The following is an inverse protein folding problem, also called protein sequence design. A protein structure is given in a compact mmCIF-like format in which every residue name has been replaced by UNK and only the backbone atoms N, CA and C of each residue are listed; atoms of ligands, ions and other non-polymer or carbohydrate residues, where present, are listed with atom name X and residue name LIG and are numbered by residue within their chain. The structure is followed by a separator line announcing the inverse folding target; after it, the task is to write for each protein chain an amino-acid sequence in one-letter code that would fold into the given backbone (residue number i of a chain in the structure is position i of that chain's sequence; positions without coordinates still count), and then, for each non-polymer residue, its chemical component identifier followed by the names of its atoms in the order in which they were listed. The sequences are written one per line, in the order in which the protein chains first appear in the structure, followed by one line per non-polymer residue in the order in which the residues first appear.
data_IF_833318289417
#
_entry.id   IF_833318289417
#
_cell.length_a   1.000
_cell.length_b   1.000
_cell.length_c   1.000
_cell.angle_alpha   90.00
_cell.angle_beta   90.00
_cell.angle_gamma   90.00
#
_symmetry.space_group_name_H-M   'P 1'
#
loop_
_entity.id
_entity.type
_entity.pdbx_description
1 polymer ?
#
# COMPACT_ATOMS: atom_id res chain seq x y z
N UNK A 1 30.98 -18.71 -19.52
CA UNK A 1 29.63 -18.98 -17.89
C UNK A 1 29.03 -20.39 -18.07
N UNK A 2 29.26 -21.15 -17.21
CA UNK A 2 27.93 -22.45 -17.20
C UNK A 2 26.99 -21.72 -16.97
N UNK A 3 25.87 -22.42 -17.78
CA UNK A 3 24.36 -22.59 -17.52
C UNK A 3 23.79 -22.54 -16.01
N UNK A 4 24.57 -23.18 -15.30
CA UNK A 4 24.33 -23.02 -13.63
C UNK A 4 24.61 -21.91 -13.09
N UNK A 5 26.03 -21.21 -13.84
CA UNK A 5 25.95 -19.79 -13.10
C UNK A 5 25.28 -18.88 -13.42
N UNK A 6 24.88 -18.82 -14.34
CA UNK A 6 23.66 -17.87 -15.50
C UNK A 6 21.82 -18.06 -14.26
N UNK A 7 21.70 -19.16 -14.54
CA UNK A 7 20.76 -19.67 -13.84
C UNK A 7 21.01 -19.25 -12.14
N UNK A 8 21.61 -19.39 -11.67
CA UNK A 8 22.03 -19.11 -10.27
C UNK A 8 22.14 -17.64 -9.94
N UNK A 9 22.80 -17.08 -10.79
CA UNK A 9 22.54 -15.39 -10.88
C UNK A 9 21.52 -14.91 -11.08
N UNK A 10 20.67 -15.15 -11.96
CA UNK A 10 19.04 -14.69 -12.04
C UNK A 10 18.45 -15.34 -10.94
N UNK A 11 18.60 -16.00 -9.77
CA UNK A 11 17.77 -16.60 -8.79
C UNK A 11 18.58 -15.63 -8.29
N UNK A 12 19.85 -14.94 -7.73
CA UNK A 12 20.06 -14.15 -6.65
C UNK A 12 19.53 -12.95 -7.54
N UNK A 13 19.38 -12.33 -8.55
CA UNK A 13 18.60 -11.07 -8.95
C UNK A 13 17.24 -11.26 -8.64
N UNK A 14 16.49 -12.64 -8.68
CA UNK A 14 14.71 -12.37 -8.37
C UNK A 14 15.22 -12.27 -6.80
N UNK A 15 15.14 -12.90 -6.10
CA UNK A 15 15.51 -12.77 -4.64
C UNK A 15 15.60 -11.44 -4.34
N UNK A 16 16.93 -11.23 -4.36
CA UNK A 16 16.80 -9.38 -4.11
C UNK A 16 15.75 -8.53 -4.31
N UNK A 17 14.88 -9.08 -5.65
CA UNK A 17 13.46 -7.91 -6.17
C UNK A 17 12.26 -8.05 -5.29
N UNK A 18 12.14 -9.60 -4.88
CA UNK A 18 11.43 -10.53 -3.82
C UNK A 18 11.60 -9.54 -2.78
N UNK A 19 13.11 -8.95 -1.97
CA UNK A 19 13.32 -8.32 -0.98
C UNK A 19 13.11 -7.14 -0.89
N UNK A 20 13.19 -6.57 -2.20
CA UNK A 20 12.80 -5.11 -2.27
C UNK A 20 11.18 -4.80 -2.36
N UNK A 21 10.42 -5.40 -2.99
CA UNK A 21 9.23 -6.09 -3.16
C UNK A 21 8.71 -5.40 -1.75
N UNK A 22 8.96 -6.33 -0.87
CA UNK A 22 8.37 -6.82 0.13
C UNK A 22 8.90 -5.79 1.46
N UNK A 23 10.34 -4.99 1.36
CA UNK A 23 10.43 -4.06 2.03
C UNK A 23 9.51 -2.40 1.22
N UNK A 24 9.44 -2.51 0.31
CA UNK A 24 8.68 -1.31 0.10
C UNK A 24 7.04 -1.49 0.25
N UNK A 25 6.36 -2.50 0.56
CA UNK A 25 4.84 -3.31 1.17
C UNK A 25 4.74 -2.60 2.35
N UNK A 26 5.95 -2.96 3.19
CA UNK A 26 5.91 -2.69 4.98
C UNK A 26 6.10 -1.23 4.60
N UNK A 27 7.19 -0.30 3.92
CA UNK A 27 6.77 1.16 3.88
C UNK A 27 5.79 1.80 3.80
N UNK A 28 4.60 1.27 2.29
CA UNK A 28 3.43 1.75 2.55
C UNK A 28 2.69 1.44 3.84
N UNK A 29 2.57 0.18 4.19
CA UNK A 29 1.90 -0.23 5.41
C UNK A 29 2.09 0.89 6.79
N UNK A 30 3.76 1.12 6.86
CA UNK A 30 4.00 1.94 7.91
C UNK A 30 3.25 3.52 7.30
N UNK A 31 3.77 3.92 6.05
CA UNK A 31 3.51 5.15 6.05
C UNK A 31 1.91 5.35 6.00
N UNK A 32 1.03 4.37 5.96
CA UNK A 32 -0.51 4.34 5.75
C UNK A 32 -0.74 4.46 6.95
N UNK A 33 -0.02 4.20 8.09
CA UNK A 33 -0.23 3.37 9.52
C UNK A 33 -0.29 5.16 10.11
N UNK A 34 0.36 5.49 9.71
CA UNK A 34 1.21 7.20 10.43
C UNK A 34 0.27 8.24 9.51
N UNK A 35 -0.62 7.89 8.40
CA UNK A 35 -1.11 9.02 7.78
C UNK A 35 -2.41 8.92 8.72
N UNK A 36 -2.84 7.83 8.82
CA UNK A 36 -3.97 7.20 9.41
C UNK A 36 -4.08 7.68 10.37
N UNK A 37 -3.40 7.82 11.50
CA UNK A 37 -3.69 8.29 12.84
C UNK A 37 -3.06 9.92 12.62
N UNK A 38 -2.41 10.40 11.95
CA UNK A 38 -2.40 12.41 11.46
C UNK A 38 -3.93 12.66 10.92
N UNK A 39 -4.52 12.05 10.30
CA UNK A 39 -6.06 12.43 10.14
C UNK A 39 -6.97 12.18 10.83
N UNK A 40 -6.87 11.34 12.35
CA UNK A 40 -7.76 11.54 13.41
C UNK A 40 -7.17 12.29 14.27
N UNK A 41 -6.04 12.98 14.91
CA UNK A 41 -5.15 13.96 15.09
C UNK A 41 -6.17 15.10 14.05
N UNK A 42 -5.87 15.52 13.41
CA UNK A 42 -6.54 16.32 12.47
C UNK A 42 -8.22 16.71 12.68
N UNK A 43 -8.99 15.66 12.88
CA UNK A 43 -10.51 15.62 13.18
C UNK A 43 -10.29 15.86 14.35
N UNK A 44 -9.66 15.76 15.68
CA UNK A 44 -9.88 16.16 16.63
C UNK A 44 -9.42 17.07 16.79
N UNK A 45 -8.73 18.18 16.05
CA UNK A 45 -8.15 19.68 16.07
C UNK A 45 -9.51 20.05 15.68
N UNK A 46 -10.21 19.88 15.00
CA UNK A 46 -11.35 20.49 14.31
C UNK A 46 -12.49 20.36 14.78
N UNK A 47 -12.34 19.52 15.97
CA UNK A 47 -13.36 19.37 17.16
C UNK A 47 -13.15 20.32 18.48
N UNK A 48 -11.79 20.69 18.52
CA UNK A 48 -11.60 21.58 19.55
C UNK A 48 -11.90 23.36 19.11
N UNK A 49 -11.28 23.39 17.86
CA UNK A 49 -11.47 24.42 16.97
C UNK A 49 -13.34 24.49 17.06
N UNK A 50 -14.28 23.66 16.75
CA UNK A 50 -15.73 23.70 17.17
C UNK A 50 -16.14 23.95 18.04
N UNK A 51 -15.68 23.51 19.18
CA UNK A 51 -15.64 24.04 20.45
C UNK A 51 -15.36 25.27 21.04
N UNK A 52 -14.30 25.44 20.52
CA UNK A 52 -14.04 27.07 20.94
C UNK A 52 -14.48 27.96 20.58
N UNK A 53 -15.53 27.85 19.01
CA UNK A 53 -15.87 28.70 18.35
C UNK A 53 -17.44 28.81 19.09
N UNK A 54 -18.02 27.91 19.58
CA UNK A 54 -19.16 27.71 20.02
C UNK A 54 -19.09 28.27 21.40
N UNK A 55 -18.00 28.05 22.07
CA UNK A 55 -18.08 28.93 23.59
C UNK A 55 -17.87 30.22 23.18
N UNK A 56 -17.03 30.92 22.48
CA UNK A 56 -17.34 32.12 21.89
C UNK A 56 -18.64 32.85 21.79
N UNK A 57 -19.28 31.87 20.86
CA UNK A 57 -20.64 32.50 20.28
C UNK A 57 -21.62 32.63 21.48
N UNK A 58 -21.42 31.73 22.39
CA UNK A 58 -22.50 31.59 23.59
C UNK A 58 -21.82 32.92 24.76
N UNK A 59 -20.88 32.90 24.69
CA UNK A 59 -20.34 34.16 25.37
C UNK A 59 -20.49 35.55 24.90
N UNK A 60 -20.70 35.68 23.59
CA UNK A 60 -21.12 36.57 22.73
C UNK A 60 -22.30 37.36 22.79
N UNK A 61 -23.38 36.41 23.00
CA UNK A 61 -24.84 36.13 22.73
C UNK A 61 -25.21 36.61 24.36
N UNK A 62 -24.56 36.37 25.59
CA UNK A 62 -24.77 36.32 26.67
C UNK A 62 -24.19 38.01 26.80
N UNK A 63 -23.39 38.52 26.46
CA UNK A 63 -23.13 39.63 26.58
C UNK A 63 -23.76 40.72 25.56
N UNK A 64 -24.33 40.32 24.22
CA UNK A 64 -25.42 41.28 23.36
C UNK A 64 -26.58 41.12 24.34
N UNK A 65 -27.15 40.37 24.86
CA UNK A 65 -28.29 40.62 25.73
C UNK A 65 -28.04 41.15 27.24
N UNK A 66 -26.93 41.38 27.73
CA UNK A 66 -26.73 42.66 28.50
C UNK A 66 -26.72 44.21 27.88
N UNK A 67 -26.12 43.88 26.73
CA UNK A 67 -26.18 45.33 26.07
C UNK A 67 -27.59 45.97 25.79
N UNK A 68 -28.82 44.89 25.39
CA UNK A 68 -29.98 45.14 25.68
C UNK A 68 -31.07 45.33 26.38
N UNK A 69 -30.39 45.35 27.87
CA UNK A 69 -30.48 45.80 29.54
C UNK A 69 -30.85 47.19 29.10
N UNK A 70 -31.73 47.84 29.46
CA UNK A 70 -32.14 49.21 29.46
C UNK A 70 -31.38 49.32 30.54
N UNK A 71 -29.98 50.21 30.38
CA UNK A 71 -29.44 50.66 31.53
C UNK A 71 -29.93 51.59 32.08
N UNK A 72 -31.70 52.35 31.51
CA UNK A 72 -32.07 53.38 32.57
C UNK A 72 -33.11 52.98 33.80
N UNK A 73 -33.53 51.71 32.87
CA UNK A 73 -34.71 50.84 33.68
C UNK A 73 -34.04 50.30 34.65
N UNK A 74 -32.47 49.56 34.65
CA UNK A 74 -31.52 49.01 35.78
C UNK A 74 -31.54 50.22 36.72
N UNK A 75 -30.84 51.13 36.40
CA UNK A 75 -30.59 52.21 37.72
C UNK A 75 -31.69 52.83 38.23
N UNK A 76 -33.08 52.95 37.17
CA UNK A 76 -34.38 53.08 38.18
C UNK A 76 -34.61 51.71 39.30
N UNK A 77 -34.74 51.12 38.87
CA UNK A 77 -34.78 50.05 40.14
C UNK A 77 -33.12 49.85 41.42
N UNK A 78 -32.43 50.94 41.07
CA UNK A 78 -31.85 50.87 42.17
C UNK A 78 -30.63 49.78 42.12
N UNK A 79 -30.16 48.91 40.80
CA UNK A 79 -29.82 48.44 40.55
C UNK A 79 -28.01 48.91 40.27
N UNK A 80 -26.83 48.62 40.97
CA UNK A 80 -25.92 49.11 41.04
C UNK A 80 -24.82 48.19 40.09
N UNK A 81 -25.09 48.81 38.40
CA UNK A 81 -24.50 47.69 37.45
C UNK A 81 -23.20 47.98 37.01
N UNK A 82 -22.58 48.66 38.31
CA UNK A 82 -20.95 48.99 38.28
C UNK A 82 -20.05 47.96 39.42
N UNK A 83 -20.88 47.24 40.37
CA UNK A 83 -20.72 46.24 41.18
C UNK A 83 -21.06 44.63 40.83
N UNK A 84 -21.46 44.40 40.17
CA UNK A 84 -22.20 43.00 39.45
C UNK A 84 -21.17 42.39 39.32
N UNK A 85 -20.86 41.73 40.15
CA UNK A 85 -19.47 40.79 40.17
C UNK A 85 -19.91 39.59 39.20
N UNK A 86 -21.12 39.65 38.59
CA UNK A 86 -21.62 38.51 38.04
C UNK A 86 -21.27 39.16 36.12
N UNK A 87 -21.83 40.32 36.21
CA UNK A 87 -20.71 40.69 34.97
C UNK A 87 -19.85 40.71 34.65
N UNK A 88 -18.82 40.99 35.45
CA UNK A 88 -17.18 41.35 35.44
C UNK A 88 -16.69 39.77 35.28
N UNK A 89 -17.76 38.22 35.43
CA UNK A 89 -17.28 37.25 35.59
C UNK A 89 -17.80 36.91 33.84
N UNK A 90 -18.76 37.20 33.71
CA UNK A 90 -18.96 37.31 32.02
C UNK A 90 -18.52 37.86 30.95
N UNK A 91 -17.88 39.05 31.45
CA UNK A 91 -17.08 39.56 30.89
C UNK A 91 -15.06 38.75 30.31
N UNK A 92 -15.26 38.11 31.82
CA UNK A 92 -13.83 37.31 32.05
C UNK A 92 -13.87 36.33 31.11
N UNK A 93 -15.19 35.48 30.94
CA UNK A 93 -15.42 34.09 30.12
C UNK A 93 -15.47 34.72 29.00
N UNK A 94 -16.03 35.64 28.06
CA UNK A 94 -16.21 36.50 27.20
C UNK A 94 -14.37 36.35 26.32
N UNK A 95 -13.84 36.83 27.32
CA UNK A 95 -12.51 37.41 26.92
C UNK A 95 -12.02 36.07 26.70
N UNK A 96 -11.48 35.14 27.75
CA UNK A 96 -11.24 33.87 27.54
C UNK A 96 -11.45 32.97 26.44
N UNK A 97 -12.69 32.91 26.20
CA UNK A 97 -13.71 32.15 25.19
C UNK A 97 -12.91 32.68 23.93
N UNK A 98 -12.64 33.76 24.03
CA UNK A 98 -12.52 34.35 22.22
C UNK A 98 -10.38 34.33 22.08
N UNK A 99 -9.74 34.00 23.41
CA UNK A 99 -8.94 33.42 23.91
C UNK A 99 -8.03 32.51 22.93
N UNK A 100 -9.11 31.24 23.09
CA UNK A 100 -8.95 30.11 22.70
C UNK A 100 -9.38 29.69 21.37
N UNK A 101 -9.50 30.43 20.44
CA UNK A 101 -9.96 29.90 19.38
C UNK A 101 -8.34 30.23 18.27
N UNK A 102 -7.97 31.34 18.94
CA UNK A 102 -6.53 31.41 17.60
C UNK A 102 -5.98 30.38 18.00
N UNK A 103 -5.28 29.47 19.13
CA UNK A 103 -4.79 28.74 19.41
C UNK A 103 -5.33 27.20 19.23
N UNK A 104 -6.45 26.75 19.15
CA UNK A 104 -7.66 25.97 18.82
C UNK A 104 -6.99 25.66 17.12
N UNK A 105 -7.35 27.11 15.84
CA UNK A 105 -6.72 27.08 15.00
C UNK A 105 -5.81 26.65 14.34
N UNK A 106 -4.66 27.17 15.25
CA UNK A 106 -3.17 27.34 14.82
C UNK A 106 -2.61 25.31 15.30
N UNK A 107 -3.26 24.83 16.02
CA UNK A 107 -3.16 23.61 16.13
C UNK A 107 -3.90 22.35 15.46
N UNK A 108 -4.75 22.79 14.84
CA UNK A 108 -5.65 22.74 13.34
C UNK A 108 -4.70 22.75 12.37
N UNK A 109 -4.13 24.18 12.03
CA UNK A 109 -3.52 24.30 10.46
C UNK A 109 -1.91 23.11 11.18
N UNK A 110 -1.24 23.12 12.29
CA UNK A 110 -0.28 22.26 12.64
C UNK A 110 -0.11 20.52 12.07
N UNK A 111 -2.21 20.31 12.40
CA UNK A 111 -1.92 18.59 12.37
C UNK A 111 -2.78 18.66 10.91
N UNK A 112 -3.31 19.74 10.10
CA UNK A 112 -3.42 19.52 8.92
C UNK A 112 -1.78 19.49 7.90
N UNK A 113 -0.63 19.96 7.94
CA UNK A 113 -0.14 20.62 7.47
C UNK A 113 0.86 18.90 7.67
N UNK A 114 1.02 18.31 9.10
CA UNK A 114 1.36 17.00 8.92
C UNK A 114 0.36 15.87 8.17
N UNK A 115 -0.59 15.95 8.11
CA UNK A 115 -1.20 15.39 6.80
C UNK A 115 -0.69 15.68 5.85
N UNK A 116 -0.89 16.78 5.17
CA UNK A 116 0.12 16.62 3.81
C UNK A 116 1.15 16.26 3.67
N UNK A 117 2.11 16.80 4.65
CA UNK A 117 3.33 15.60 4.53
C UNK A 117 3.50 14.31 4.76
N UNK A 118 2.52 13.55 5.68
CA UNK A 118 1.74 11.98 5.38
C UNK A 118 1.84 11.30 4.28
N UNK A 119 0.94 12.43 3.67
CA UNK A 119 -0.13 11.98 2.44
C UNK A 119 1.32 11.91 1.21
N UNK A 120 1.92 12.86 1.15
CA UNK A 120 3.19 13.25 0.42
C UNK A 120 4.17 11.75 0.76
N UNK A 121 4.38 11.75 1.76
CA UNK A 121 5.35 10.17 2.14
C UNK A 121 4.94 8.69 1.25
N UNK A 122 3.43 8.94 1.77
CA UNK A 122 2.36 7.39 1.04
C UNK A 122 2.43 7.70 -0.46
N UNK A 123 2.09 8.54 -0.62
CA UNK A 123 2.29 8.41 -2.34
C UNK A 123 3.43 8.07 -2.79
N UNK A 124 4.93 8.62 -2.40
CA UNK A 124 6.22 8.38 -2.86
C UNK A 124 6.42 6.75 -2.36
N UNK A 125 5.72 6.41 -0.97
CA UNK A 125 5.81 4.90 -0.56
C UNK A 125 5.09 3.78 -1.90
N UNK A 126 4.06 4.37 -2.74
CA UNK A 126 3.43 3.62 -3.16
C UNK A 126 4.48 3.79 -4.30
N UNK A 127 4.67 4.60 -5.17
CA UNK A 127 5.33 4.22 -6.60
C UNK A 127 7.07 3.77 -6.18
N UNK A 128 7.55 3.96 -4.84
CA UNK A 128 8.23 2.68 -4.92
C UNK A 128 7.99 1.40 -4.49
N UNK A 129 6.78 0.85 -4.24
CA UNK A 129 6.32 -0.19 -4.23
C UNK A 129 5.79 -0.31 -5.65
N UNK A 130 4.89 -0.39 -6.66
CA UNK A 130 4.88 -0.16 -7.58
C UNK A 130 5.75 -0.73 -8.67
N UNK A 131 7.58 -0.04 -8.43
CA UNK A 131 8.80 0.26 -9.18
C UNK A 131 9.20 -1.09 -8.96
N UNK A 132 9.08 -1.63 -7.49
CA UNK A 132 9.63 -2.93 -6.76
C UNK A 132 9.32 -4.15 -7.27
N UNK A 133 7.76 -3.97 -7.68
CA UNK A 133 6.74 -5.30 -8.29
C UNK A 133 7.09 -5.06 -9.77
N UNK A 134 7.29 -3.95 -10.29
CA UNK A 134 7.75 -4.50 -11.80
C UNK A 134 9.08 -4.87 -11.97
N UNK A 135 10.17 -4.66 -11.34
CA UNK A 135 11.40 -5.22 -10.99
C UNK A 135 11.64 -6.64 -10.82
N UNK A 136 10.82 -6.99 -10.00
CA UNK A 136 10.57 -8.65 -9.38
C UNK A 136 9.90 -9.11 -10.84
N UNK A 137 8.78 -8.60 -11.42
CA UNK A 137 7.95 -9.68 -12.29
C UNK A 137 8.97 -9.16 -13.42
N UNK A 138 9.89 -8.97 -14.32
CA UNK A 138 11.28 -8.32 -15.14
C UNK A 138 11.72 -9.41 -14.38
N UNK A 139 12.57 -9.65 -13.09
CA UNK A 139 13.24 -10.85 -12.88
C UNK A 139 12.79 -11.88 -13.11
N UNK A 140 11.08 -12.48 -12.91
CA UNK A 140 10.90 -14.00 -12.92
C UNK A 140 11.01 -13.75 -14.49
N UNK A 141 10.68 -12.96 -15.47
CA UNK A 141 10.58 -13.26 -16.95
C UNK A 141 11.93 -13.66 -17.19
N UNK A 142 12.88 -12.79 -16.75
CA UNK A 142 14.25 -13.03 -17.46
C UNK A 142 15.33 -14.60 -17.09
N UNK A 143 14.31 -14.74 -15.49
CA UNK A 143 14.67 -16.26 -15.05
C UNK A 143 13.78 -17.24 -16.12
N UNK A 144 12.60 -17.17 -16.21
CA UNK A 144 12.29 -17.57 -17.13
C UNK A 144 12.18 -18.44 -18.49
N UNK A 145 12.42 -17.13 -19.30
CA UNK A 145 13.31 -17.08 -20.35
C UNK A 145 14.38 -18.03 -20.58
N UNK A 146 15.44 -18.08 -19.42
CA UNK A 146 16.70 -18.23 -19.15
C UNK A 146 16.03 -20.29 -19.35
N UNK A 147 15.57 -20.06 -18.97
CA UNK A 147 15.39 -21.67 -18.54
C UNK A 147 14.73 -21.97 -19.82
N UNK A 148 13.62 -21.51 -20.41
CA UNK A 148 13.24 -22.24 -21.54
C UNK A 148 14.24 -22.30 -22.52
N UNK A 149 15.18 -21.53 -22.63
CA UNK A 149 16.48 -21.59 -23.44
C UNK A 149 17.06 -22.43 -22.89
N UNK A 150 17.69 -22.60 -22.25
CA UNK A 150 18.66 -24.10 -22.05
C UNK A 150 17.63 -24.86 -21.98
N UNK A 151 16.40 -25.47 -22.06
CA UNK A 151 15.90 -26.91 -22.19
C UNK A 151 15.40 -26.81 -23.43
N UNK A 152 15.42 -25.74 -24.01
CA UNK A 152 15.04 -25.84 -25.74
C UNK A 152 16.98 -26.02 -26.59
N UNK A 153 18.13 -25.64 -25.83
CA UNK A 153 19.55 -26.06 -26.49
C UNK A 153 19.64 -27.44 -25.70
N UNK A 154 19.02 -28.22 -24.79
CA UNK A 154 19.46 -29.41 -23.97
C UNK A 154 18.44 -30.55 -25.02
N UNK A 155 17.35 -29.97 -25.57
CA UNK A 155 16.56 -30.70 -26.28
C UNK A 155 16.98 -30.94 -27.93
N UNK A 156 17.80 -29.94 -28.49
CA UNK A 156 18.27 -29.83 -29.67
C UNK A 156 19.61 -30.42 -29.29
N UNK A 157 20.75 -30.73 -28.21
CA UNK A 157 21.42 -31.83 -28.41
C UNK A 157 21.33 -33.43 -28.36
N UNK A 158 19.68 -32.92 -27.44
CA UNK A 158 19.48 -34.79 -27.69
C UNK A 158 19.15 -35.52 -28.90
N UNK A 159 18.06 -34.62 -29.84
CA UNK A 159 18.03 -34.50 -30.97
C UNK A 159 18.76 -34.75 -32.05
N UNK A 160 19.93 -33.78 -32.03
CA UNK A 160 21.26 -34.54 -32.86
C UNK A 160 22.32 -35.39 -32.79
N UNK A 161 21.89 -35.61 -31.09
CA UNK A 161 22.80 -37.11 -30.65
C UNK A 161 21.76 -38.46 -31.10
N UNK A 162 21.00 -38.27 -31.41
CA UNK A 162 20.01 -39.33 -32.09
C UNK A 162 20.14 -39.47 -33.59
N UNK A 163 21.38 -39.03 -33.92
CA UNK A 163 20.79 -39.57 -35.46
C UNK A 163 21.59 -41.16 -35.98
N UNK A 164 19.86 -41.33 -36.53
CA UNK A 164 20.06 -42.81 -36.58
C UNK A 164 21.40 -43.24 -37.64
N UNK A 165 22.65 -44.43 -37.33
CA UNK A 165 23.37 -44.50 -37.48
C UNK A 165 22.85 -45.79 -38.64
N UNK A 166 21.81 -45.69 -39.05
CA UNK A 166 21.32 -46.70 -40.47
C UNK A 166 20.61 -46.00 -41.05
N UNK A 167 21.79 -45.41 -42.23
CA UNK A 167 20.84 -45.25 -43.76
C UNK A 167 22.51 -45.09 -44.41
N UNK A 168 23.41 -46.28 -43.98
CA UNK A 168 24.92 -46.23 -44.68
C UNK A 168 24.67 -48.02 -45.40
N UNK A 169 24.26 -48.86 -45.86
CA UNK A 169 24.36 -49.73 -46.51
C UNK A 169 22.78 -50.69 -46.88
N UNK A 170 23.19 -50.52 -48.58
CA UNK A 170 22.44 -51.68 -49.15
C UNK A 170 21.16 -51.33 -49.80
N UNK A 171 21.27 -50.80 -51.09
CA UNK A 171 20.09 -51.35 -51.82
C UNK A 171 19.91 -53.12 -51.97
N UNK A 172 18.30 -52.99 -51.65
CA UNK A 172 17.83 -53.73 -52.79
C UNK A 172 16.36 -53.86 -52.83
N UNK A 173 15.24 -53.66 -53.37
CA UNK A 173 13.97 -53.17 -53.69
C UNK A 173 13.30 -54.43 -53.10
N UNK A 174 12.37 -54.33 -52.24
CA UNK A 174 10.96 -54.87 -52.27
C UNK A 174 9.61 -54.21 -51.64
N UNK A 175 8.98 -53.32 -53.34
CA UNK A 175 7.40 -53.27 -51.89
C UNK A 175 6.46 -54.32 -51.82
N UNK A 176 6.24 -53.91 -50.23
CA UNK A 176 5.00 -54.64 -49.57
C UNK A 176 5.68 -55.37 -47.76
N UNK A 177 5.13 -54.06 -47.21
CA UNK A 177 4.46 -54.59 -46.06
C UNK A 177 3.91 -53.23 -45.48
N UNK A 178 3.03 -52.07 -45.25
CA UNK A 178 2.45 -51.60 -43.90
C UNK A 178 2.49 -52.30 -42.90
N UNK A 179 3.87 -52.14 -42.04
CA UNK A 179 3.24 -52.46 -40.98
C UNK A 179 2.96 -50.93 -40.07
N UNK A 180 1.69 -51.09 -39.60
CA UNK A 180 1.26 -50.01 -38.05
C UNK A 180 1.63 -50.60 -37.12
N UNK A 181 2.95 -49.33 -36.31
CA UNK A 181 3.13 -50.02 -35.22
C UNK A 181 2.55 -48.09 -34.73
N UNK A 182 1.61 -48.90 -33.88
CA UNK A 182 1.03 -47.80 -32.90
C UNK A 182 1.78 -47.04 -31.87
N UNK A 183 0.75 -45.65 -31.64
CA UNK A 183 0.81 -44.96 -30.75
C UNK A 183 1.65 -45.65 -29.59
N UNK A 184 2.64 -45.03 -29.05
CA UNK A 184 3.18 -44.63 -27.47
C UNK A 184 3.41 -43.44 -27.67
N UNK A 185 2.90 -42.51 -27.41
CA UNK A 185 2.60 -40.95 -26.39
C UNK A 185 3.05 -42.07 -25.39
N UNK A 186 4.55 -42.07 -24.91
CA UNK A 186 5.14 -42.42 -23.73
C UNK A 186 5.22 -40.93 -22.79
N UNK A 187 4.15 -40.76 -21.87
CA UNK A 187 4.37 -39.48 -20.85
C UNK A 187 5.95 -40.08 -20.21
N UNK A 188 6.41 -38.85 -20.64
CA UNK A 188 7.89 -38.82 -19.43
C UNK A 188 7.57 -37.77 -18.65
N UNK A 189 7.07 -37.63 -17.70
CA UNK A 189 6.45 -36.79 -16.83
C UNK A 189 7.76 -37.31 -15.56
N UNK A 190 8.92 -36.26 -15.63
CA UNK A 190 10.29 -36.31 -15.10
C UNK A 190 10.06 -34.95 -14.31
N UNK A 191 9.25 -35.35 -13.57
CA UNK A 191 9.49 -34.12 -12.02
C UNK A 191 10.59 -33.75 -11.66
N UNK A 192 11.69 -32.73 -11.99
CA UNK A 192 12.85 -31.91 -11.73
C UNK A 192 12.44 -31.45 -10.70
N UNK A 193 12.57 -32.05 -9.67
CA UNK A 193 12.66 -31.88 -8.18
C UNK A 193 13.96 -30.52 -8.15
N UNK A 194 14.00 -29.24 -8.29
CA UNK A 194 14.86 -28.53 -8.16
C UNK A 194 14.53 -28.01 -6.32
N UNK A 195 15.33 -28.38 -5.61
CA UNK A 195 15.16 -28.21 -4.20
C UNK A 195 14.31 -27.43 -3.90
N UNK A 196 13.23 -27.85 -2.73
CA UNK A 196 11.93 -26.97 -2.29
C UNK A 196 12.57 -25.06 -1.76
N UNK A 197 11.36 -25.05 -2.21
CA UNK A 197 11.21 -23.48 -1.03
C UNK A 197 10.63 -22.68 -1.61
N UNK A 198 10.10 -22.26 -2.84
CA UNK A 198 9.41 -21.41 -3.59
C UNK A 198 8.26 -21.01 -4.41
N UNK A 199 7.39 -22.69 -4.15
CA UNK A 199 6.09 -22.15 -4.29
C UNK A 199 5.12 -22.48 -3.61
N UNK A 200 5.07 -21.92 -2.56
CA UNK A 200 4.02 -21.62 -1.48
C UNK A 200 3.44 -20.57 -0.96
N UNK A 201 4.01 -19.16 -1.99
CA UNK A 201 3.83 -17.75 -1.46
C UNK A 201 2.63 -17.47 -2.43
N UNK A 202 2.01 -17.72 -3.85
CA UNK A 202 1.24 -17.53 -4.66
C UNK A 202 0.48 -18.14 -4.38
N UNK A 203 0.22 -18.97 -3.69
CA UNK A 203 -1.36 -19.36 -3.13
C UNK A 203 -2.42 -18.95 -2.26
N UNK A 204 -1.42 -17.92 -1.36
CA UNK A 204 -2.12 -17.65 0.24
C UNK A 204 -3.18 -16.42 -0.39
N UNK A 205 -2.44 -15.46 -1.03
CA UNK A 205 -2.84 -14.06 -1.21
C UNK A 205 -4.32 -14.20 -2.05
N UNK A 206 -4.80 -15.34 -2.29
CA UNK A 206 -5.95 -15.23 -3.30
C UNK A 206 -7.30 -15.63 -2.54
N UNK A 207 -6.97 -15.89 -1.28
CA UNK A 207 -7.89 -16.24 -0.52
C UNK A 207 -8.39 -15.25 0.07
N UNK A 208 -7.38 -13.99 0.53
CA UNK A 208 -7.61 -13.26 1.28
C UNK A 208 -8.44 -12.08 1.09
N UNK A 209 -8.82 -12.24 -0.55
CA UNK A 209 -9.68 -11.16 -1.17
C UNK A 209 -10.43 -11.51 -1.41
N UNK A 210 -11.19 -13.07 -1.46
CA UNK A 210 -12.40 -13.36 -1.40
C UNK A 210 -13.34 -13.42 0.06
N UNK A 211 -12.46 -13.38 0.96
CA UNK A 211 -13.06 -12.89 2.71
C UNK A 211 -13.67 -11.61 2.41
N UNK A 212 -13.13 -10.66 1.72
CA UNK A 212 -13.30 -8.99 1.79
C UNK A 212 -14.58 -8.62 1.21
N UNK A 213 -15.07 -9.38 0.34
CA UNK A 213 -16.35 -9.48 -0.58
C UNK A 213 -17.41 -10.05 0.17
N UNK A 214 -17.21 -10.63 1.24
CA UNK A 214 -18.61 -11.26 1.71
C UNK A 214 -18.97 -10.54 3.40
N UNK A 215 -18.49 -9.50 3.52
CA UNK A 215 -18.63 -8.97 4.85
C UNK A 215 -18.76 -7.29 4.37
#
# INVERSE_FOLDING_TARGET
QSNLDILTGLAAKLAEAQQREQDAVKAVNDTKAALDAAKADAIAAESLVSAAEQAKAQADAKLSKLNSIDAGAAIASGHDVNADDALNALFATAVEARAKVAPAKAILDEKQAAVDGLQSGYDAALAAYELAKSDRIAAEQKLSDEIARQKAEEAAKQQAAYTPKHLAGTDTAQPGSLAQTGDRAGLIGETFVIGGTVLVAAGVFLDQKKRREQM
#
